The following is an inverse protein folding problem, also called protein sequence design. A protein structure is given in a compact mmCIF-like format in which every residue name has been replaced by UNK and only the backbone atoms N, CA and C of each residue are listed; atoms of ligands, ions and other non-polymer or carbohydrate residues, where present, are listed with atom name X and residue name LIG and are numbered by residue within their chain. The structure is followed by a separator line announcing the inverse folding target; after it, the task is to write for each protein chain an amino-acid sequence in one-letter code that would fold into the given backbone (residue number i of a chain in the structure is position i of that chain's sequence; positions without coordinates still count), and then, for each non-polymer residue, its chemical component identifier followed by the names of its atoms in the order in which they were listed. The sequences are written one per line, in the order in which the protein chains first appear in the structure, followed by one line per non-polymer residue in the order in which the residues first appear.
data_IF_451518634406
#
_entry.id   IF_451518634406
#
_cell.length_a   1.000
_cell.length_b   1.000
_cell.length_c   1.000
_cell.angle_alpha   90.00
_cell.angle_beta   90.00
_cell.angle_gamma   90.00
#
_symmetry.space_group_name_H-M   'P 1'
#
loop_
_entity.id
_entity.type
_entity.pdbx_description
1 polymer ?
#
# COMPACT_ATOMS: atom_id res chain seq x y z
N UNK A 1 -5.84 -21.74 -43.44
CA UNK A 1 -4.91 -21.16 -42.90
C UNK A 1 -5.20 -20.58 -41.85
N UNK A 2 -5.15 -21.16 -40.64
CA UNK A 2 -4.97 -20.83 -39.03
C UNK A 2 -5.04 -19.44 -38.88
N UNK A 3 -6.42 -18.67 -38.12
CA UNK A 3 -6.76 -17.77 -36.95
C UNK A 3 -6.56 -18.37 -35.65
N UNK A 4 -5.54 -18.75 -34.63
CA UNK A 4 -5.97 -19.18 -33.15
C UNK A 4 -5.11 -18.12 -32.44
N UNK A 5 -4.52 -17.34 -32.79
CA UNK A 5 -3.90 -16.33 -31.68
C UNK A 5 -4.19 -14.59 -31.32
N UNK A 6 -5.45 -14.32 -32.16
CA UNK A 6 -5.92 -13.26 -32.08
C UNK A 6 -7.06 -13.09 -30.53
N UNK A 7 -7.83 -13.98 -29.99
CA UNK A 7 -8.56 -14.42 -29.35
C UNK A 7 -7.82 -15.09 -28.07
N UNK A 8 -6.44 -15.10 -28.20
CA UNK A 8 -5.41 -15.45 -26.79
C UNK A 8 -5.03 -13.93 -26.56
N UNK A 9 -4.44 -13.35 -27.25
CA UNK A 9 -4.17 -11.93 -27.22
C UNK A 9 -5.25 -10.72 -26.73
N UNK A 10 -6.43 -10.72 -27.07
CA UNK A 10 -7.74 -10.42 -26.27
C UNK A 10 -7.72 -10.40 -24.80
N UNK A 11 -7.93 -12.18 -24.52
CA UNK A 11 -7.88 -12.64 -23.37
C UNK A 11 -7.00 -12.05 -22.51
N UNK A 12 -5.65 -12.39 -22.75
CA UNK A 12 -4.73 -11.32 -21.83
C UNK A 12 -4.45 -10.42 -21.53
N UNK A 13 -5.13 -9.07 -22.51
CA UNK A 13 -5.15 -7.62 -22.28
C UNK A 13 -6.33 -7.20 -21.25
N UNK A 14 -7.50 -8.31 -21.71
CA UNK A 14 -8.48 -8.46 -20.40
C UNK A 14 -8.07 -8.91 -18.94
N UNK A 15 -7.27 -9.96 -19.31
CA UNK A 15 -6.82 -10.05 -17.72
C UNK A 15 -5.74 -9.03 -17.08
N UNK A 16 -4.83 -8.31 -17.98
CA UNK A 16 -3.97 -7.14 -17.01
C UNK A 16 -5.26 -6.37 -16.81
N UNK A 17 -5.98 -6.16 -17.82
CA UNK A 17 -7.46 -4.57 -17.70
C UNK A 17 -7.97 -5.02 -16.15
N UNK A 18 -8.22 -6.16 -15.86
CA UNK A 18 -8.86 -6.50 -14.69
C UNK A 18 -8.33 -6.55 -13.57
N UNK A 19 -6.81 -6.43 -13.97
CA UNK A 19 -6.06 -5.99 -12.82
C UNK A 19 -5.92 -4.97 -12.18
N UNK A 20 -5.55 -4.23 -13.11
CA UNK A 20 -5.22 -2.74 -12.99
C UNK A 20 -7.12 -1.89 -12.40
N UNK A 21 -7.98 -2.88 -12.77
CA UNK A 21 -9.08 -2.44 -12.61
C UNK A 21 -9.22 -2.60 -10.84
N UNK A 22 -8.99 -3.95 -10.12
CA UNK A 22 -8.97 -3.93 -8.98
C UNK A 22 -7.89 -3.73 -8.32
N UNK A 23 -6.40 -3.42 -8.42
CA UNK A 23 -5.49 -2.31 -7.94
C UNK A 23 -5.87 -0.94 -7.73
N UNK A 24 -7.28 -0.20 -8.57
CA UNK A 24 -7.31 1.26 -8.63
C UNK A 24 -6.51 1.75 -9.46
N UNK A 25 -5.57 1.07 -10.47
CA UNK A 25 -4.94 1.88 -10.92
C UNK A 25 -5.48 2.84 -12.79
N UNK A 26 -6.09 2.87 -12.95
CA UNK A 26 -7.19 3.67 -13.76
C UNK A 26 -8.01 4.95 -13.56
N UNK A 27 -8.01 5.36 -14.50
CA UNK A 27 -8.33 7.09 -13.97
C UNK A 27 -10.50 6.80 -13.80
N UNK A 28 -10.68 7.73 -13.00
CA UNK A 28 -12.23 7.42 -12.33
C UNK A 28 -12.99 7.01 -13.89
N UNK A 29 -13.10 7.91 -14.87
CA UNK A 29 -14.12 7.78 -15.72
C UNK A 29 -13.50 5.92 -16.26
N UNK A 30 -12.38 5.45 -16.37
CA UNK A 30 -12.09 4.17 -17.13
C UNK A 30 -13.24 3.10 -16.18
N UNK A 31 -12.47 3.48 -14.99
CA UNK A 31 -12.90 2.55 -13.98
C UNK A 31 -14.89 2.40 -14.15
N UNK A 32 -15.29 3.51 -14.17
CA UNK A 32 -17.02 4.30 -14.20
C UNK A 32 -17.31 3.16 -15.26
N UNK A 33 -16.84 2.91 -16.49
CA UNK A 33 -17.06 2.24 -18.17
C UNK A 33 -16.69 1.03 -17.71
N UNK A 34 -15.63 0.39 -16.78
CA UNK A 34 -15.31 -0.92 -16.35
C UNK A 34 -16.08 -1.58 -15.59
N UNK A 35 -16.79 -0.86 -14.45
CA UNK A 35 -18.26 -0.64 -13.41
C UNK A 35 -19.24 -1.48 -14.69
N UNK A 36 -19.13 -0.56 -15.45
CA UNK A 36 -20.39 -0.96 -16.61
C UNK A 36 -20.35 -2.33 -17.16
N UNK A 37 -19.20 -2.39 -17.81
CA UNK A 37 -18.91 -3.64 -18.34
C UNK A 37 -18.72 -5.09 -17.19
N UNK A 38 -18.04 -4.91 -16.61
CA UNK A 38 -18.31 -6.24 -15.25
C UNK A 38 -19.93 -6.50 -15.00
N UNK A 39 -21.25 -5.61 -15.14
CA UNK A 39 -22.23 -5.83 -15.22
C UNK A 39 -22.77 -6.76 -16.40
N UNK A 40 -22.22 -6.53 -17.56
CA UNK A 40 -22.74 -7.30 -18.56
C UNK A 40 -21.57 -8.38 -19.13
N UNK A 41 -20.44 -8.62 -19.15
CA UNK A 41 -19.87 -9.17 -19.17
C UNK A 41 -18.78 -10.23 -18.40
N UNK A 42 -19.54 -11.19 -18.36
CA UNK A 42 -19.33 -12.14 -17.22
C UNK A 42 -17.77 -13.01 -17.28
N UNK A 43 -17.78 -13.00 -18.29
CA UNK A 43 -16.31 -13.33 -18.40
C UNK A 43 -14.85 -12.32 -17.85
N UNK A 44 -15.12 -11.29 -18.17
CA UNK A 44 -14.45 -10.03 -17.71
C UNK A 44 -14.39 -9.86 -15.94
N UNK A 45 -15.62 -10.08 -15.49
CA UNK A 45 -16.40 -10.52 -14.07
C UNK A 45 -15.50 -11.50 -12.84
N UNK A 46 -15.27 -12.54 -14.04
CA UNK A 46 -14.63 -13.78 -13.63
C UNK A 46 -13.43 -13.46 -13.13
N UNK A 47 -12.47 -12.73 -14.05
CA UNK A 47 -10.87 -12.16 -13.98
C UNK A 47 -10.84 -11.32 -12.82
N UNK A 48 -12.05 -10.45 -12.66
CA UNK A 48 -11.72 -9.28 -12.10
C UNK A 48 -12.21 -9.92 -10.34
N UNK A 49 -13.10 -11.30 -10.38
CA UNK A 49 -13.28 -12.13 -9.24
C UNK A 49 -11.69 -12.97 -8.35
N UNK A 50 -11.29 -13.47 -9.56
CA UNK A 50 -9.95 -14.04 -9.59
C UNK A 50 -8.77 -13.17 -8.94
N UNK A 51 -9.29 -11.90 -9.72
CA UNK A 51 -7.25 -11.33 -9.17
C UNK A 51 -8.16 -10.81 -7.67
N UNK A 52 -9.03 -10.22 -7.59
CA UNK A 52 -9.59 -9.61 -5.87
C UNK A 52 -9.55 -11.34 -4.83
N UNK A 53 -9.46 -12.37 -5.39
CA UNK A 53 -9.53 -13.60 -4.36
C UNK A 53 -7.80 -13.92 -4.07
N UNK A 54 -7.57 -13.58 -5.62
CA UNK A 54 -5.63 -13.91 -4.71
C UNK A 54 -4.94 -12.49 -4.49
N UNK A 55 -5.53 -11.44 -4.57
CA UNK A 55 -4.85 -10.25 -3.29
C UNK A 55 -5.38 -10.61 -2.06
N UNK A 56 -6.50 -10.81 -2.23
CA UNK A 56 -6.98 -11.55 -0.55
C UNK A 56 -6.10 -12.24 -0.06
N UNK A 57 -6.10 -13.81 -0.77
CA UNK A 57 -4.83 -14.55 -0.04
C UNK A 57 -3.48 -14.27 0.29
N UNK A 58 -2.78 -12.89 -1.23
CA UNK A 58 -1.72 -12.34 -0.67
C UNK A 58 -1.70 -11.92 0.74
N UNK A 59 -2.27 -11.00 0.80
CA UNK A 59 -2.59 -9.70 1.71
C UNK A 59 -2.90 -10.72 3.45
N UNK A 60 -3.86 -11.90 2.76
CA UNK A 60 -4.01 -13.13 4.64
C UNK A 60 -2.41 -13.77 4.87
N UNK A 61 -1.95 -13.78 4.33
CA UNK A 61 -0.28 -14.81 3.93
C UNK A 61 0.72 -13.71 4.39
N UNK A 62 0.55 -12.68 3.96
CA UNK A 62 1.28 -11.60 4.56
C UNK A 62 1.06 -11.35 5.77
N UNK A 63 -0.51 -11.30 6.01
CA UNK A 63 -0.65 -10.65 7.81
C UNK A 63 -0.24 -11.94 8.58
N UNK A 64 -0.71 -13.20 8.10
CA UNK A 64 -0.24 -14.49 8.81
C UNK A 64 1.20 -14.42 9.41
N UNK A 65 1.69 -13.92 8.24
CA UNK A 65 3.36 -14.37 8.08
C UNK A 65 4.05 -13.19 9.63
N UNK A 66 3.26 -12.22 9.52
CA UNK A 66 4.11 -11.04 10.21
C UNK A 66 3.55 -11.38 11.62
N UNK A 67 2.11 -12.45 11.76
CA UNK A 67 1.89 -12.37 13.10
C UNK A 67 2.41 -13.70 13.79
N UNK A 68 2.78 -14.41 12.79
CA UNK A 68 3.91 -15.70 13.37
C UNK A 68 5.44 -14.92 13.93
N UNK A 69 5.58 -13.76 13.06
CA UNK A 69 6.82 -13.42 13.70
C UNK A 69 7.03 -12.51 14.93
N UNK A 70 5.85 -12.09 15.06
CA UNK A 70 5.13 -11.35 16.31
C UNK A 70 5.37 -12.02 17.67
N UNK A 71 4.64 -13.37 17.03
CA UNK A 71 4.80 -14.25 18.02
C UNK A 71 6.16 -15.29 18.64
N UNK A 72 6.96 -15.08 17.46
CA UNK A 72 8.31 -15.67 17.89
C UNK A 72 9.13 -15.12 19.11
N UNK A 73 8.08 -13.94 19.21
CA UNK A 73 8.63 -12.83 20.35
C UNK A 73 8.04 -13.40 21.32
N UNK A 74 8.96 -14.08 22.31
CA UNK A 74 8.01 -14.66 23.75
C UNK A 74 7.81 -13.40 24.82
N UNK A 75 8.30 -11.93 24.68
CA UNK A 75 7.54 -11.35 25.61
C UNK A 75 6.52 -10.82 25.17
N UNK A 76 5.46 -11.20 24.08
CA UNK A 76 4.57 -10.43 23.58
C UNK A 76 2.83 -11.65 23.44
N UNK A 77 3.09 -12.54 24.54
CA UNK A 77 1.98 -13.49 24.72
C UNK A 77 0.87 -13.01 25.52
N UNK A 78 -0.07 -12.07 24.60
CA UNK A 78 -1.55 -11.53 25.68
C UNK A 78 -1.86 -10.75 24.98
N UNK A 79 -2.21 -10.63 23.47
CA UNK A 79 -3.90 -9.83 22.82
C UNK A 79 -4.54 -10.40 22.20
N UNK A 80 -5.82 -10.81 22.57
CA UNK A 80 -6.86 -10.77 22.01
C UNK A 80 -7.28 -9.74 20.97
N UNK A 81 -7.49 -9.74 19.69
CA UNK A 81 -8.27 -9.30 18.69
C UNK A 81 -9.36 -8.74 19.33
N UNK A 82 -9.47 -7.34 19.79
CA UNK A 82 -9.96 -5.94 20.02
C UNK A 82 -9.54 -5.09 19.43
N UNK A 83 -10.12 -4.73 18.24
CA UNK A 83 -10.34 -3.06 17.92
C UNK A 83 -9.88 -2.43 19.60
N UNK A 84 -8.49 -1.50 19.33
CA UNK A 84 -8.23 -0.18 19.94
C UNK A 84 -6.69 0.01 19.94
N UNK A 85 -6.26 1.77 20.20
CA UNK A 85 -5.23 1.61 19.50
C UNK A 85 -4.04 1.72 20.43
N UNK A 86 -3.07 1.69 20.06
CA UNK A 86 -1.64 1.43 20.66
C UNK A 86 -1.55 1.96 22.34
N UNK A 87 -0.98 0.84 22.77
CA UNK A 87 -0.14 1.52 23.46
C UNK A 87 0.99 -0.15 23.93
N UNK A 88 2.59 0.45 24.00
CA UNK A 88 3.06 -0.48 24.21
C UNK A 88 4.46 -0.66 23.99
N UNK A 89 5.15 0.47 22.76
CA UNK A 89 5.93 1.28 22.69
C UNK A 89 6.92 1.77 23.76
N UNK A 90 7.83 1.39 23.83
CA UNK A 90 8.52 2.51 24.99
C UNK A 90 8.27 3.82 25.16
N UNK A 91 7.99 4.52 25.89
CA UNK A 91 7.88 6.05 25.77
C UNK A 91 8.55 7.02 25.30
N UNK A 92 9.86 6.58 24.95
CA UNK A 92 10.54 7.11 23.45
C UNK A 92 9.90 7.18 22.83
N UNK A 93 9.25 5.95 22.10
CA UNK A 93 8.43 5.28 20.80
C UNK A 93 7.60 6.66 20.60
N UNK A 94 6.63 6.52 21.70
CA UNK A 94 5.57 7.77 22.00
C UNK A 94 5.76 9.23 21.26
N UNK A 95 6.98 9.51 22.54
CA UNK A 95 7.10 10.97 22.28
C UNK A 95 8.11 11.34 20.99
N UNK A 96 8.91 10.26 19.72
CA UNK A 96 9.39 10.68 18.83
C UNK A 96 8.37 10.50 18.04
N UNK A 97 7.60 9.76 18.01
CA UNK A 97 6.29 9.70 17.31
C UNK A 97 5.63 11.30 16.91
N UNK A 98 5.42 11.67 18.39
CA UNK A 98 4.87 13.26 18.67
C UNK A 98 6.14 14.18 17.76
N UNK A 99 6.85 14.00 18.28
CA UNK A 99 7.74 14.72 17.79
C UNK A 99 8.32 14.50 15.75
N UNK A 100 7.78 13.81 15.40
CA UNK A 100 7.87 13.01 14.20
C UNK A 100 6.82 13.83 13.33
N UNK A 101 5.73 13.69 14.13
CA UNK A 101 4.40 14.48 13.29
C UNK A 101 4.59 15.99 13.21
N UNK A 102 5.64 16.54 13.83
CA UNK A 102 5.68 17.87 14.44
C UNK A 102 5.85 18.68 13.27
N UNK A 103 5.17 19.31 12.36
CA UNK A 103 5.35 20.10 11.31
C UNK A 103 5.99 21.31 11.75
N UNK A 104 6.23 21.98 13.07
CA UNK A 104 7.12 23.05 13.65
C UNK A 104 8.81 22.80 13.58
N UNK A 105 8.54 21.32 14.53
CA UNK A 105 9.68 20.84 14.47
C UNK A 105 10.64 20.92 13.53
N UNK A 106 10.24 20.29 12.19
CA UNK A 106 10.77 19.97 11.20
C UNK A 106 11.23 21.68 9.84
N UNK A 107 10.14 22.16 10.67
CA UNK A 107 10.73 24.04 9.84
C UNK A 107 12.10 24.37 10.85
N UNK A 108 11.82 24.11 12.25
CA UNK A 108 12.96 25.36 13.23
C UNK A 108 14.60 24.03 12.49
N UNK A 109 13.94 22.59 12.44
CA UNK A 109 15.46 22.09 11.65
C UNK A 109 16.03 21.97 10.62
N UNK A 110 15.16 22.73 9.59
CA UNK A 110 15.33 23.27 8.38
C UNK A 110 16.11 24.85 8.21
N UNK A 111 15.87 25.58 9.23
CA UNK A 111 16.39 26.89 9.71
C UNK A 111 17.70 27.15 10.05
N UNK A 112 17.40 25.99 11.19
CA UNK A 112 18.62 25.79 11.58
C UNK A 112 19.85 25.10 10.51
N UNK A 113 19.68 23.95 9.71
CA UNK A 113 20.48 23.77 9.18
C UNK A 113 20.84 24.65 7.60
N UNK A 114 19.69 25.60 7.02
CA UNK A 114 20.16 26.67 5.98
C UNK A 114 20.83 27.73 6.85
N UNK A 115 20.99 27.98 8.16
CA UNK A 115 21.50 28.66 9.09
C UNK A 115 23.03 27.94 8.70
N UNK A 116 23.63 26.92 9.35
CA UNK A 116 24.47 26.17 9.46
C UNK A 116 24.85 26.87 7.91
N UNK A 117 24.59 26.10 7.01
CA UNK A 117 25.22 26.11 5.23
C UNK A 117 25.47 27.45 5.12
N UNK A 118 25.07 28.39 5.53
CA UNK A 118 24.79 30.03 5.31
C UNK A 118 26.64 30.31 5.99
N UNK A 119 26.84 30.00 7.19
CA UNK A 119 27.24 30.25 8.32
C UNK A 119 28.76 29.62 7.52
N UNK A 120 28.76 27.70 7.20
CA UNK A 120 30.32 27.53 6.06
C UNK A 120 30.64 28.09 4.87
N UNK A 121 29.47 28.33 4.34
CA UNK A 121 29.68 29.03 3.00
C UNK A 121 30.47 30.29 2.67
N UNK A 122 29.51 31.19 4.54
CA UNK A 122 30.49 32.64 4.52
C UNK A 122 32.22 32.25 5.32
N UNK A 123 32.33 31.31 5.97
CA UNK A 123 33.32 30.86 6.58
C UNK A 123 34.55 30.71 5.54
N UNK A 124 34.16 29.75 4.25
CA UNK A 124 35.07 29.41 3.12
C UNK A 124 35.26 29.83 1.68
N UNK A 125 34.05 31.16 2.26
CA UNK A 125 34.00 32.16 0.62
C UNK A 125 35.48 33.35 1.11
#
# INVERSE_FOLDING_TARGET
MTAPDRDKQSGLRDEVLAGEYVLGALPPESMAELAKRIKRDRQFAAMVRRWRDNLAETEYRENATVAALLERDPSRSGLPFRSQPLRGGSMFAAMLSEVWHSVRFWRLLALTAMLWTAVLLFTIA
#
